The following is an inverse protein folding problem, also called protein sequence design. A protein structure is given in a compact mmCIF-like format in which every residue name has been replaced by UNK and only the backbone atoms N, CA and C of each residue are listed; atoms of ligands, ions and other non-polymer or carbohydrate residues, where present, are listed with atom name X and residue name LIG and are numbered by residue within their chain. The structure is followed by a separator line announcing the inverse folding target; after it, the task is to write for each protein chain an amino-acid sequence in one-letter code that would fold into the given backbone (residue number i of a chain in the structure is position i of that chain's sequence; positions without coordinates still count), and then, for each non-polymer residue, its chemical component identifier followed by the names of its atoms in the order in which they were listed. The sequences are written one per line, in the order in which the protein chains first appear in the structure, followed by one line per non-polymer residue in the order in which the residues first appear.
data_IF_823359480252
#
_entry.id   IF_823359480252
#
_cell.length_a   1.000
_cell.length_b   1.000
_cell.length_c   1.000
_cell.angle_alpha   90.00
_cell.angle_beta   90.00
_cell.angle_gamma   90.00
#
_symmetry.space_group_name_H-M   'P 1'
#
loop_
_entity.id
_entity.type
_entity.pdbx_description
1 polymer ?
#
# COMPACT_ATOMS: atom_id res chain seq x y z
N UNK A 1 -12.07 8.56 13.44
CA UNK A 1 -11.81 9.75 13.02
C UNK A 1 -12.37 10.18 11.83
N UNK A 2 -12.41 11.17 11.23
CA UNK A 2 -13.21 12.36 10.07
C UNK A 2 -11.81 12.08 8.99
N UNK A 3 -12.73 11.50 7.52
CA UNK A 3 -11.14 11.81 6.70
C UNK A 3 -10.54 12.46 6.52
N UNK A 4 -10.81 14.04 7.18
CA UNK A 4 -9.95 15.34 6.75
C UNK A 4 -8.70 15.29 7.91
N UNK A 5 -9.28 14.41 9.21
CA UNK A 5 -8.34 14.48 10.17
C UNK A 5 -7.20 13.05 9.97
N UNK A 6 -7.73 12.10 9.36
CA UNK A 6 -6.59 11.23 8.43
C UNK A 6 -6.08 11.77 7.49
N UNK A 7 -6.40 12.54 6.65
CA UNK A 7 -5.36 13.47 5.54
C UNK A 7 -4.49 13.93 6.01
N UNK A 8 -5.16 14.54 7.38
CA UNK A 8 -3.96 15.55 7.94
C UNK A 8 -2.81 15.00 8.96
N UNK A 9 -3.42 13.82 9.15
CA UNK A 9 -2.21 12.95 10.13
C UNK A 9 -1.33 12.55 8.95
N UNK A 10 -1.88 11.61 8.41
CA UNK A 10 -1.02 11.75 6.91
C UNK A 10 -0.09 12.28 6.47
N UNK A 11 -0.34 13.76 5.94
CA UNK A 11 0.30 15.13 5.87
C UNK A 11 1.37 15.29 6.88
N UNK A 12 1.00 14.92 8.22
CA UNK A 12 2.00 15.38 9.22
C UNK A 12 3.16 14.34 9.24
N UNK A 13 2.83 13.51 9.03
CA UNK A 13 3.97 12.28 9.20
C UNK A 13 5.12 12.96 8.26
N UNK A 14 4.79 12.57 7.00
CA UNK A 14 5.79 13.54 5.74
C UNK A 14 6.45 14.98 5.91
N UNK A 15 6.20 15.50 7.05
CA UNK A 15 6.14 16.87 7.00
C UNK A 15 7.36 16.94 8.89
N UNK A 16 7.42 16.36 9.19
CA UNK A 16 8.64 16.53 10.42
C UNK A 16 9.51 16.46 10.41
N UNK A 17 9.90 15.67 9.16
CA UNK A 17 11.38 15.61 8.47
C UNK A 17 12.05 17.16 7.66
N UNK A 18 11.55 17.76 7.11
CA UNK A 18 11.93 19.20 6.62
C UNK A 18 12.35 20.06 7.61
N UNK A 19 13.78 19.78 7.19
CA UNK A 19 14.38 21.06 7.88
C UNK A 19 14.45 22.33 7.89
N UNK A 20 14.42 22.92 8.53
CA UNK A 20 13.99 24.87 8.43
C UNK A 20 14.79 25.09 7.65
N UNK A 21 14.46 25.61 6.54
CA UNK A 21 15.59 26.43 5.87
C UNK A 21 15.37 27.96 5.59
N UNK A 22 16.04 28.50 6.33
CA UNK A 22 15.60 30.36 6.89
C UNK A 22 15.72 31.00 5.23
N UNK A 23 14.68 31.70 5.34
CA UNK A 23 13.92 32.79 3.75
C UNK A 23 15.42 33.37 3.52
N UNK A 24 15.44 33.40 2.25
CA UNK A 24 16.10 34.30 1.43
C UNK A 24 15.49 34.94 0.63
N UNK A 25 15.16 36.16 0.02
CA UNK A 25 14.01 36.79 -0.36
C UNK A 25 13.70 36.32 -2.20
N UNK A 26 12.56 36.46 -2.31
CA UNK A 26 11.60 35.47 -3.52
C UNK A 26 12.16 35.76 -4.91
N UNK A 27 12.44 37.11 -5.26
CA UNK A 27 12.14 37.28 -6.72
C UNK A 27 13.41 37.47 -7.87
N UNK A 28 14.99 36.65 -6.93
CA UNK A 28 16.01 36.25 -7.91
C UNK A 28 15.85 35.00 -7.90
N UNK A 29 14.96 34.41 -7.10
CA UNK A 29 15.20 32.73 -7.31
C UNK A 29 14.17 32.34 -7.82
N UNK A 30 13.20 33.20 -9.09
CA UNK A 30 12.13 32.16 -9.74
C UNK A 30 12.73 32.68 -11.46
N UNK A 31 13.74 33.00 -11.72
CA UNK A 31 14.32 33.45 -13.16
C UNK A 31 15.84 31.74 -12.59
N UNK A 32 16.28 31.16 -11.90
CA UNK A 32 17.23 30.99 -11.99
C UNK A 32 15.84 29.51 -12.01
N UNK A 33 15.52 29.05 -11.40
CA UNK A 33 14.32 28.20 -11.29
C UNK A 33 14.07 27.29 -12.57
N UNK A 34 14.11 28.28 -13.03
CA UNK A 34 13.33 27.99 -14.63
C UNK A 34 14.44 27.65 -15.99
N UNK A 35 15.75 27.57 -15.25
CA UNK A 35 16.58 27.23 -16.36
C UNK A 35 17.84 25.95 -15.56
N UNK A 36 17.72 25.55 -14.58
CA UNK A 36 17.78 24.33 -13.77
C UNK A 36 16.90 23.28 -12.97
N UNK A 37 15.62 23.18 -13.73
CA UNK A 37 15.31 21.49 -13.52
C UNK A 37 16.29 20.98 -13.73
N UNK A 38 17.17 20.26 -12.11
CA UNK A 38 17.63 18.90 -12.77
C UNK A 38 17.12 18.10 -13.39
N UNK A 39 17.59 17.69 -14.77
CA UNK A 39 16.82 16.05 -15.04
C UNK A 39 17.41 15.63 -14.05
N UNK A 40 15.81 15.21 -13.11
CA UNK A 40 15.91 13.63 -11.59
C UNK A 40 16.16 12.69 -12.79
N UNK A 41 17.67 12.19 -12.94
CA UNK A 41 18.06 10.96 -13.28
C UNK A 41 16.01 10.05 -12.86
N UNK A 42 15.26 9.72 -13.79
CA UNK A 42 14.34 8.53 -13.54
C UNK A 42 14.28 7.51 -12.21
N UNK A 43 14.26 7.89 -10.86
CA UNK A 43 14.90 7.09 -10.08
C UNK A 43 13.55 6.48 -9.95
N UNK A 44 13.84 4.91 -10.47
CA UNK A 44 13.01 4.05 -10.34
C UNK A 44 12.25 3.83 -9.08
N UNK A 45 10.52 3.71 -9.32
CA UNK A 45 10.43 3.29 -7.71
C UNK A 45 10.80 2.43 -7.34
N UNK A 46 10.71 2.45 -5.77
CA UNK A 46 10.75 1.04 -5.37
C UNK A 46 9.62 -0.05 -4.49
N UNK A 47 8.98 -0.64 -4.73
CA UNK A 47 8.04 -1.39 -4.04
C UNK A 47 8.00 -2.61 -3.65
N UNK A 48 8.44 -2.33 -2.22
CA UNK A 48 8.55 -3.40 -1.05
C UNK A 48 7.29 -4.40 -0.94
N UNK A 49 7.10 -5.78 -1.21
CA UNK A 49 6.16 -6.47 -0.57
C UNK A 49 6.51 -7.55 0.14
N UNK A 50 5.62 -7.70 1.79
CA UNK A 50 6.14 -8.42 2.36
C UNK A 50 4.72 -9.24 2.40
N UNK A 51 5.14 -10.82 1.79
CA UNK A 51 4.34 -11.72 1.19
C UNK A 51 5.41 -13.26 1.10
N UNK A 52 4.55 -14.19 1.32
CA UNK A 52 5.03 -15.79 1.01
C UNK A 52 6.23 -16.41 -0.21
N UNK A 53 6.44 -15.21 -0.92
CA UNK A 53 7.44 -15.68 -1.51
C UNK A 53 7.16 -14.91 -2.84
N UNK A 54 7.82 -15.07 -4.09
CA UNK A 54 7.88 -14.70 -5.53
C UNK A 54 8.82 -15.31 -6.34
N UNK A 55 7.47 -16.30 -7.43
CA UNK A 55 8.64 -17.44 -8.09
C UNK A 55 9.04 -15.87 -9.37
N UNK A 56 8.46 -15.33 -9.92
CA UNK A 56 8.79 -14.38 -11.09
C UNK A 56 8.65 -12.97 -10.84
N UNK A 57 8.46 -11.97 -11.98
CA UNK A 57 8.61 -10.90 -11.63
C UNK A 57 8.91 -10.33 -10.38
N UNK A 58 9.82 -10.13 -9.86
CA UNK A 58 10.36 -9.47 -8.84
C UNK A 58 11.95 -9.07 -9.17
N UNK A 59 12.39 -8.15 -8.59
CA UNK A 59 13.60 -7.81 -9.32
C UNK A 59 14.91 -7.87 -8.18
N UNK A 60 14.18 -7.98 -6.87
CA UNK A 60 15.37 -8.32 -5.96
C UNK A 60 14.31 -8.77 -5.10
N UNK A 61 14.97 -9.42 -3.36
CA UNK A 61 14.58 -10.22 -1.99
C UNK A 61 15.29 -10.78 -1.27
N UNK A 62 14.61 -10.46 -0.35
CA UNK A 62 15.17 -11.85 0.93
C UNK A 62 13.80 -12.32 1.60
N UNK A 63 14.68 -13.68 2.60
CA UNK A 63 13.94 -13.88 3.20
C UNK A 63 13.89 -14.29 4.40
N UNK A 64 12.88 -13.76 5.28
CA UNK A 64 12.89 -13.32 7.07
C UNK A 64 12.45 -14.90 7.69
N UNK A 65 12.39 -15.54 6.86
CA UNK A 65 12.42 -17.03 7.64
C UNK A 65 13.26 -17.74 7.90
N UNK A 66 13.15 -17.97 9.18
CA UNK A 66 14.61 -18.93 10.08
C UNK A 66 15.24 -20.19 9.30
N UNK A 67 16.08 -20.37 8.90
CA UNK A 67 16.86 -21.81 8.07
C UNK A 67 16.29 -21.23 6.49
N UNK A 68 15.57 -20.26 5.75
CA UNK A 68 14.91 -20.30 4.54
C UNK A 68 15.87 -18.89 3.47
N UNK A 69 16.60 -19.25 2.99
CA UNK A 69 17.26 -18.05 2.14
C UNK A 69 16.25 -17.60 1.01
N UNK A 70 15.32 -19.21 0.58
CA UNK A 70 14.80 -19.21 -0.47
C UNK A 70 13.70 -18.23 -0.56
N UNK A 71 13.42 -17.61 -2.18
CA UNK A 71 12.18 -16.66 -2.10
C UNK A 71 10.91 -17.30 -2.78
N UNK A 72 11.01 -18.75 -2.96
CA UNK A 72 10.01 -19.36 -3.93
C UNK A 72 8.81 -19.44 -2.97
N UNK A 73 8.21 -19.07 -3.61
CA UNK A 73 6.31 -18.97 -3.13
C UNK A 73 5.50 -20.65 -3.54
N UNK A 74 5.73 -21.18 -2.46
CA UNK A 74 5.06 -22.67 -2.03
C UNK A 74 3.47 -22.22 -2.04
N UNK A 75 2.55 -21.15 -1.90
CA UNK A 75 1.22 -20.67 -1.43
C UNK A 75 0.67 -20.15 -2.73
N UNK A 76 1.55 -19.54 -3.71
CA UNK A 76 0.94 -18.94 -4.62
C UNK A 76 0.69 -17.17 -4.89
N UNK A 77 0.30 -16.86 -3.22
CA UNK A 77 0.20 -15.75 -2.88
C UNK A 77 0.51 -14.52 -3.17
N UNK A 78 1.78 -14.29 -2.94
CA UNK A 78 3.33 -13.19 -3.24
C UNK A 78 3.27 -13.20 -4.71
N UNK A 79 3.50 -14.33 -5.19
CA UNK A 79 3.66 -14.75 -6.97
C UNK A 79 2.73 -14.06 -7.30
N UNK A 80 1.19 -13.84 -7.02
CA UNK A 80 0.06 -13.31 -7.83
C UNK A 80 0.28 -11.90 -7.30
N UNK A 81 0.18 -11.65 -6.25
CA UNK A 81 0.47 -9.98 -5.84
C UNK A 81 1.68 -9.08 -6.62
N UNK A 82 3.11 -9.64 -6.67
CA UNK A 82 4.00 -8.83 -7.32
C UNK A 82 3.61 -8.90 -8.81
N UNK A 83 3.10 -10.26 -9.75
CA UNK A 83 2.01 -9.83 -11.05
C UNK A 83 1.16 -8.79 -11.19
N UNK A 84 -0.20 -8.38 -10.17
CA UNK A 84 -0.92 -7.50 -9.90
C UNK A 84 -0.12 -5.94 -9.69
N UNK A 85 1.27 -5.95 -9.04
CA UNK A 85 1.70 -4.58 -8.85
C UNK A 85 2.54 -4.48 -10.03
N UNK A 86 2.92 -5.20 -11.07
CA UNK A 86 3.44 -5.20 -11.87
C UNK A 86 3.08 -4.75 -12.72
N UNK A 87 1.62 -5.18 -13.15
CA UNK A 87 0.97 -5.07 -14.35
C UNK A 87 0.04 -3.49 -14.10
N UNK A 88 0.28 -2.86 -12.71
CA UNK A 88 -0.19 -1.75 -13.01
C UNK A 88 1.57 -0.68 -12.86
N UNK A 89 2.66 -1.05 -12.62
CA UNK A 89 3.92 0.06 -12.38
C UNK A 89 4.52 -1.31 -13.30
N UNK A 90 4.99 -1.62 -14.38
CA UNK A 90 6.03 -2.08 -15.37
C UNK A 90 7.56 -1.91 -14.78
N UNK A 91 7.59 -0.61 -14.61
CA UNK A 91 8.89 -0.14 -14.68
C UNK A 91 9.19 -0.01 -13.32
N UNK A 92 8.62 -0.28 -12.26
CA UNK A 92 8.97 -0.27 -10.69
C UNK A 92 10.46 -1.31 -10.42
N UNK A 93 10.73 -0.77 -9.45
CA UNK A 93 11.53 -2.03 -8.92
C UNK A 93 11.16 -2.78 -7.74
N UNK A 94 10.40 -3.97 -7.93
CA UNK A 94 9.90 -4.77 -7.31
C UNK A 94 10.59 -5.47 -6.47
N UNK A 95 10.43 -6.00 -5.03
CA UNK A 95 11.25 -6.57 -4.15
C UNK A 95 10.07 -7.30 -3.35
N UNK A 96 10.78 -8.60 -3.07
CA UNK A 96 9.80 -9.56 -2.39
C UNK A 96 11.17 -9.57 -1.22
N UNK A 97 10.37 -9.53 0.21
CA UNK A 97 10.42 -9.64 1.26
C UNK A 97 9.06 -10.73 1.91
N UNK A 98 10.21 -12.46 1.84
CA UNK A 98 9.41 -13.08 1.93
C UNK A 98 9.30 -13.73 3.95
N UNK A 99 8.10 -13.48 4.82
CA UNK A 99 7.95 -13.83 6.05
C UNK A 99 6.99 -14.40 6.25
N UNK A 100 6.34 -15.10 5.40
CA UNK A 100 5.65 -16.38 5.73
C UNK A 100 5.47 -17.67 4.39
N UNK A 101 5.36 -18.78 5.10
CA UNK A 101 5.33 -20.01 4.18
C UNK A 101 4.31 -20.72 4.24
N UNK A 102 3.13 -20.06 4.76
CA UNK A 102 1.70 -21.07 5.11
C UNK A 102 0.63 -19.75 4.90
N UNK A 103 -0.89 -20.08 4.62
CA UNK A 103 -1.71 -19.21 5.09
C UNK A 103 -2.46 -19.01 6.42
N UNK A 104 -1.83 -20.05 7.39
CA UNK A 104 -2.44 -20.00 8.38
C UNK A 104 -1.84 -19.06 9.63
N UNK A 105 -0.77 -18.89 9.34
CA UNK A 105 -0.34 -18.19 10.53
C UNK A 105 1.07 -17.14 9.73
N UNK A 106 0.26 -15.76 10.08
CA UNK A 106 1.59 -14.71 9.83
C UNK A 106 2.32 -14.35 11.10
N UNK A 107 3.37 -14.64 11.28
CA UNK A 107 4.35 -14.32 12.64
C UNK A 107 4.70 -13.21 12.46
N UNK A 108 4.75 -12.23 13.46
CA UNK A 108 5.12 -10.89 13.53
C UNK A 108 6.80 -10.66 13.77
N UNK A 109 7.18 -11.34 14.04
CA UNK A 109 8.75 -10.91 14.04
C UNK A 109 9.34 -11.01 12.96
N UNK A 110 9.22 -11.80 11.70
CA UNK A 110 9.75 -11.64 9.89
C UNK A 110 9.27 -10.19 9.59
N UNK A 111 7.64 -10.26 9.64
CA UNK A 111 7.18 -9.07 9.48
C UNK A 111 7.97 -6.89 9.86
N UNK A 112 8.26 -7.41 11.29
CA UNK A 112 8.96 -5.93 11.83
C UNK A 112 9.90 -6.24 11.25
N UNK A 113 10.84 -7.24 10.92
CA UNK A 113 12.15 -7.06 11.00
C UNK A 113 11.73 -6.79 8.80
N UNK A 114 11.20 -7.11 8.75
CA UNK A 114 10.83 -6.69 6.73
C UNK A 114 10.36 -5.57 6.82
N UNK A 115 9.90 -4.76 7.41
CA UNK A 115 9.67 -3.35 7.71
C UNK A 115 10.93 -2.73 7.64
N UNK A 116 11.31 -2.56 8.38
CA UNK A 116 12.73 -1.99 8.74
C UNK A 116 13.58 -2.34 7.47
N UNK A 117 14.08 -3.40 6.91
CA UNK A 117 14.49 -3.71 5.52
C UNK A 117 14.16 -3.04 4.42
N UNK A 118 13.15 -2.93 4.55
CA UNK A 118 12.05 -2.54 3.14
C UNK A 118 12.51 -0.64 3.21
N UNK A 119 12.78 0.08 3.94
CA UNK A 119 13.46 1.46 4.64
C UNK A 119 14.57 1.47 4.11
N UNK A 120 15.18 0.59 5.22
CA UNK A 120 16.75 0.76 5.75
C UNK A 120 17.97 0.04 4.24
N UNK A 121 17.41 -0.28 4.00
CA UNK A 121 18.28 -1.20 3.01
C UNK A 121 17.46 -1.51 1.82
N UNK A 122 16.27 -1.57 0.78
CA UNK A 122 15.70 -1.20 0.28
C UNK A 122 15.19 0.18 -0.73
N UNK A 123 15.34 1.01 0.81
CA UNK A 123 14.66 2.32 0.06
C UNK A 123 13.22 2.32 -0.65
N UNK A 124 12.94 1.29 0.07
CA UNK A 124 11.06 1.42 -0.70
C UNK A 124 10.43 2.92 -0.66
N UNK A 125 9.91 3.16 -2.04
CA UNK A 125 8.80 3.96 -1.92
C UNK A 125 7.49 4.03 -1.42
N UNK A 126 7.11 2.69 -1.97
CA UNK A 126 5.79 1.78 -1.26
C UNK A 126 6.19 0.45 -0.80
N UNK A 127 5.56 0.25 0.04
CA UNK A 127 5.20 -0.92 0.66
C UNK A 127 3.48 -1.57 0.55
N UNK A 128 4.55 -2.74 -0.06
CA UNK A 128 2.47 -3.63 -0.08
C UNK A 128 2.16 -4.99 1.13
N UNK A 129 1.02 -4.89 1.96
CA UNK A 129 1.04 -5.81 3.02
C UNK A 129 -0.61 -5.94 2.90
N UNK A 130 -0.16 -7.33 1.98
CA UNK A 130 -1.40 -8.51 1.31
C UNK A 130 -1.89 -9.09 2.28
N UNK A 131 -1.95 -8.67 3.67
CA UNK A 131 -2.26 -9.47 4.78
C UNK A 131 -2.58 -8.97 6.43
N UNK A 132 -2.90 -9.66 6.64
CA UNK A 132 -4.30 -8.76 8.02
C UNK A 132 -3.54 -9.73 9.35
N UNK A 133 -3.24 -9.05 10.39
CA UNK A 133 -3.46 -9.93 11.82
C UNK A 133 -4.58 -8.95 12.70
N UNK A 134 -5.60 -10.00 13.47
CA UNK A 134 -6.85 -9.79 14.40
C UNK A 134 -6.57 -8.69 15.46
N UNK A 135 -5.37 -8.67 15.89
CA UNK A 135 -4.99 -7.95 16.97
C UNK A 135 -3.99 -7.15 16.52
N UNK A 136 -4.26 -5.88 17.29
CA UNK A 136 -3.54 -4.74 17.21
C UNK A 136 -1.68 -5.52 18.34
N UNK A 137 -0.23 -4.51 17.48
CA UNK A 137 0.81 -5.14 18.03
C UNK A 137 1.43 -3.51 18.13
N UNK A 138 2.16 -3.43 19.31
CA UNK A 138 2.93 -2.16 18.99
C UNK A 138 4.41 -2.30 18.72
N UNK A 139 4.80 -3.20 18.56
CA UNK A 139 5.70 -3.48 17.71
C UNK A 139 5.93 -3.35 15.90
N UNK A 140 5.10 -3.98 15.54
CA UNK A 140 4.38 -3.77 14.60
C UNK A 140 4.11 -2.35 14.11
N UNK A 141 3.26 -1.75 14.94
CA UNK A 141 3.16 -0.25 14.79
C UNK A 141 4.29 0.64 14.22
N UNK A 142 5.22 0.52 15.40
CA UNK A 142 6.42 1.21 15.72
C UNK A 142 6.89 1.13 14.20
N UNK A 143 6.98 0.23 14.02
CA UNK A 143 7.54 -0.35 12.47
C UNK A 143 6.72 0.34 11.40
N UNK A 144 5.76 0.33 11.53
CA UNK A 144 4.88 1.39 10.59
C UNK A 144 5.16 2.44 10.76
N UNK A 145 5.05 3.11 11.57
CA UNK A 145 5.46 4.84 12.05
C UNK A 145 6.06 4.89 11.45
N UNK A 146 7.81 4.10 11.81
CA UNK A 146 9.21 3.71 11.22
C UNK A 146 9.67 4.19 10.11
N UNK A 147 8.68 2.86 9.00
CA UNK A 147 8.66 3.59 7.56
C UNK A 147 8.22 4.46 7.33
N UNK A 148 6.63 4.36 7.73
CA UNK A 148 6.45 6.00 7.19
C UNK A 148 7.33 7.48 7.55
N UNK A 149 7.72 7.21 8.73
CA UNK A 149 9.05 8.64 8.67
C UNK A 149 10.15 8.23 7.95
N UNK A 150 10.29 7.29 7.50
CA UNK A 150 11.42 7.56 5.94
C UNK A 150 10.75 7.61 4.76
N UNK A 151 9.07 8.20 4.56
CA UNK A 151 8.80 8.62 3.23
C UNK A 151 8.11 7.72 2.42
N UNK A 152 8.21 6.04 3.31
CA UNK A 152 7.48 5.09 2.13
C UNK A 152 5.89 5.58 2.77
N UNK A 153 5.13 5.23 1.48
CA UNK A 153 3.58 5.21 1.58
C UNK A 153 3.37 3.56 1.85
N UNK A 154 2.43 3.37 2.62
CA UNK A 154 1.74 1.74 3.21
C UNK A 154 0.87 1.36 2.50
N UNK A 155 0.33 0.67 2.25
CA UNK A 155 -1.08 0.09 1.69
C UNK A 155 -1.17 -1.30 2.13
N UNK A 156 -2.61 -1.39 2.79
CA UNK A 156 -3.00 -2.73 3.53
C UNK A 156 -3.98 -3.16 3.29
N UNK A 157 -4.14 -4.77 3.06
CA UNK A 157 -5.84 -5.13 2.97
C UNK A 157 -6.44 -4.82 3.94
N UNK A 158 -7.62 -4.39 3.84
CA UNK A 158 -8.92 -4.47 4.86
C UNK A 158 -8.99 -5.90 5.42
N UNK A 159 -8.94 -7.16 4.85
CA UNK A 159 -9.32 -8.52 5.01
C UNK A 159 -10.73 -8.59 4.06
N UNK A 160 -10.77 -10.15 4.75
CA UNK A 160 -11.61 -10.88 4.04
C UNK A 160 -12.70 -11.48 4.93
N UNK A 161 -14.29 -11.26 4.62
CA UNK A 161 -15.18 -12.38 5.74
C UNK A 161 -14.90 -13.92 5.66
N UNK A 162 -14.39 -14.09 6.89
CA UNK A 162 -13.93 -15.35 7.12
C UNK A 162 -14.92 -16.13 8.43
N UNK A 163 -14.82 -17.52 8.54
CA UNK A 163 -16.04 -17.85 9.90
C UNK A 163 -14.94 -17.72 11.41
N UNK A 164 -13.86 -17.37 10.81
CA UNK A 164 -12.68 -16.93 11.99
C UNK A 164 -12.71 -16.11 12.39
N UNK A 165 -12.96 -14.66 11.55
CA UNK A 165 -12.69 -13.29 12.32
C UNK A 165 -13.65 -13.23 11.98
N UNK A 166 -15.23 -13.15 12.37
CA UNK A 166 -16.49 -12.54 13.23
C UNK A 166 -16.93 -11.70 11.67
N UNK A 167 -17.88 -10.41 12.08
CA UNK A 167 -18.19 -9.76 11.23
C UNK A 167 -17.90 -8.36 11.71
N UNK A 168 -17.33 -7.63 10.63
CA UNK A 168 -16.79 -5.88 11.14
C UNK A 168 -16.01 -5.21 11.70
N UNK A 169 -15.07 -5.79 11.80
CA UNK A 169 -13.62 -5.63 12.17
C UNK A 169 -12.43 -5.17 11.17
N UNK A 170 -12.36 -4.07 10.82
CA UNK A 170 -11.26 -4.45 9.67
C UNK A 170 -10.00 -4.49 10.46
N UNK A 171 -8.98 -5.60 10.17
CA UNK A 171 -7.96 -6.25 10.81
C UNK A 171 -6.43 -4.78 10.42
N UNK A 172 -5.52 -5.44 11.28
CA UNK A 172 -4.12 -4.04 11.10
C UNK A 172 -3.26 -5.00 10.10
N UNK A 173 -2.59 -4.57 9.49
CA UNK A 173 -1.91 -3.30 9.86
C UNK A 173 -3.35 -1.66 9.04
N UNK A 174 -4.50 -2.04 8.47
CA UNK A 174 -5.62 -1.55 7.58
C UNK A 174 -6.06 -0.26 8.54
N UNK A 175 -5.92 -0.97 10.25
CA UNK A 175 -7.16 -0.17 10.98
C UNK A 175 -6.03 0.64 11.64
N UNK A 176 -4.93 1.37 11.02
CA UNK A 176 -4.06 2.47 11.80
C UNK A 176 -4.13 3.77 10.55
N UNK A 177 -4.45 4.86 11.19
CA UNK A 177 -4.38 5.91 10.15
C UNK A 177 -3.31 6.50 9.65
N UNK A 178 -2.38 5.84 9.83
CA UNK A 178 -0.83 6.21 8.65
C UNK A 178 -0.74 5.28 7.66
N UNK A 179 -1.62 3.97 7.10
CA UNK A 179 -1.96 2.98 6.43
C UNK A 179 -3.14 3.56 5.91
N UNK A 180 -2.99 3.29 4.38
CA UNK A 180 -3.73 3.44 3.22
C UNK A 180 -4.74 1.69 3.31
N UNK A 181 -5.94 2.05 3.78
CA UNK A 181 -6.56 0.63 4.02
C UNK A 181 -7.68 0.15 2.57
N UNK A 182 -6.98 -1.11 1.78
CA UNK A 182 -8.10 -1.37 0.53
C UNK A 182 -8.76 -2.60 1.11
N UNK A 183 -9.95 -1.72 0.64
CA UNK A 183 -11.22 -3.24 0.65
C UNK A 183 -11.89 -3.33 -0.56
N UNK A 184 -12.03 -4.97 -0.88
CA UNK A 184 -12.58 -5.48 -2.43
C UNK A 184 -13.44 -5.01 -2.51
N UNK A 185 -13.93 -5.08 -3.81
CA UNK A 185 -15.06 -5.07 -4.71
C UNK A 185 -15.45 -6.21 -5.69
N UNK A 186 -16.49 -6.43 -6.49
CA UNK A 186 -16.89 -7.36 -7.25
C UNK A 186 -16.93 -6.74 -8.33
N UNK A 187 -17.21 -7.26 -10.23
CA UNK A 187 -17.64 -6.34 -10.63
C UNK A 187 -18.56 -7.25 -11.54
N UNK A 188 -20.01 -6.49 -11.95
CA UNK A 188 -21.04 -7.20 -12.20
C UNK A 188 -20.76 -8.23 -13.88
N UNK A 189 -21.89 -8.17 -14.29
CA UNK A 189 -21.43 -8.60 -15.56
C UNK A 189 -21.29 -7.58 -16.95
N UNK A 190 -21.54 -5.93 -16.55
CA UNK A 190 -21.49 -5.15 -17.18
C UNK A 190 -20.17 -4.55 -17.05
N UNK A 191 -19.23 -4.99 -16.08
CA UNK A 191 -17.80 -4.86 -15.54
C UNK A 191 -18.06 -3.07 -14.42
N UNK A 192 -19.03 -3.20 -13.96
CA UNK A 192 -18.94 -1.78 -13.01
C UNK A 192 -18.68 -2.66 -11.35
N UNK A 193 -18.37 -1.63 -10.67
CA UNK A 193 -17.98 -2.21 -9.45
C UNK A 193 -19.20 -2.15 -8.29
N UNK A 194 -19.35 -4.05 -7.89
CA UNK A 194 -20.35 -4.13 -6.89
C UNK A 194 -20.07 -4.73 -5.75
N UNK A 195 -20.89 -4.16 -4.47
CA UNK A 195 -20.36 -4.55 -3.15
C UNK A 195 -20.23 -6.11 -3.32
N UNK A 196 -19.39 -7.05 -2.30
CA UNK A 196 -19.24 -7.91 -2.12
C UNK A 196 -19.26 -7.99 -0.31
N UNK A 197 -20.21 -9.38 -0.29
CA UNK A 197 -19.88 -9.35 1.23
C UNK A 197 -18.56 -10.81 1.68
N UNK A 198 -18.03 -10.90 0.63
CA UNK A 198 -16.65 -11.10 0.68
C UNK A 198 -15.89 -10.57 1.70
N UNK A 199 -15.24 -9.14 1.41
CA UNK A 199 -14.84 -8.25 2.11
C UNK A 199 -15.10 -7.85 3.50
N UNK A 200 -14.34 -7.79 4.35
CA UNK A 200 -14.28 -6.59 5.30
C UNK A 200 -14.58 -5.18 4.95
N UNK A 201 -14.88 -4.13 5.68
CA UNK A 201 -15.24 -2.85 5.25
C UNK A 201 -15.68 -2.49 6.89
N UNK A 202 -15.87 -0.93 6.52
CA UNK A 202 -15.44 0.13 7.58
C UNK A 202 -14.95 1.53 7.90
N UNK A 203 -14.42 2.11 8.97
CA UNK A 203 -13.83 3.17 8.75
C UNK A 203 -12.33 3.26 8.24
N UNK A 204 -11.85 2.55 8.40
CA UNK A 204 -10.67 2.25 8.37
C UNK A 204 -10.14 2.30 6.84
N UNK A 205 -11.21 1.27 5.96
CA UNK A 205 -11.02 1.45 4.27
C UNK A 205 -11.44 2.80 3.71
N UNK A 206 -9.93 3.25 3.17
CA UNK A 206 -9.81 4.98 2.41
C UNK A 206 -10.32 4.25 1.24
N UNK A 207 -9.95 3.11 0.30
CA UNK A 207 -10.11 3.16 -0.84
C UNK A 207 -11.21 1.83 -1.42
N UNK A 208 -11.27 1.50 -2.23
CA UNK A 208 -11.76 0.11 -2.86
C UNK A 208 -11.37 -0.18 -4.55
N UNK A 209 -10.69 -1.75 -4.59
CA UNK A 209 -10.16 -1.40 -6.16
C UNK A 209 -10.89 -3.00 -6.02
N UNK A 210 -11.14 -3.48 -7.45
CA UNK A 210 -11.22 -5.03 -8.14
C UNK A 210 -10.45 -6.11 -7.19
N UNK A 211 -10.85 -6.99 -6.12
CA UNK A 211 -10.75 -7.88 -5.61
C UNK A 211 -10.46 -9.43 -6.19
N UNK A 212 -10.71 -10.06 -7.81
CA UNK A 212 -10.41 -10.80 -8.40
C UNK A 212 -9.19 -10.82 -8.71
N UNK A 213 -8.46 -12.46 -8.87
CA UNK A 213 -7.59 -12.75 -9.44
C UNK A 213 -7.50 -14.41 -9.83
N UNK A 214 -7.82 -13.96 -11.18
CA UNK A 214 -8.41 -15.68 -12.31
C UNK A 214 -9.89 -15.84 -11.39
N UNK A 215 -9.65 -17.16 -10.70
CA UNK A 215 -10.36 -18.13 -9.80
C UNK A 215 -11.11 -17.46 -8.60
N UNK A 216 -9.85 -16.67 -7.97
CA UNK A 216 -9.58 -16.42 -6.45
C UNK A 216 -9.90 -14.48 -6.21
N UNK A 217 -10.55 -15.07 -5.05
CA UNK A 217 -10.94 -13.39 -4.37
C UNK A 217 -9.94 -12.83 -3.02
N UNK A 218 -9.60 -12.41 -3.30
CA UNK A 218 -9.32 -10.96 -1.85
C UNK A 218 -9.08 -9.54 -1.61
N UNK A 219 -9.46 -9.14 -0.95
CA UNK A 219 -8.77 -7.66 -0.43
C UNK A 219 -7.51 -7.63 -0.84
N UNK A 220 -6.43 -8.50 -1.03
CA UNK A 220 -4.88 -8.75 -0.84
C UNK A 220 -4.86 -8.38 -2.19
N UNK A 221 -6.10 -8.78 -3.02
CA UNK A 221 -5.51 -8.52 -5.01
C UNK A 221 -5.88 -6.91 -5.12
N UNK A 222 -7.05 -6.37 -3.96
CA UNK A 222 -7.62 -5.46 -4.37
C UNK A 222 -5.96 -4.03 -3.86
N UNK A 223 -5.62 -4.64 -2.91
CA UNK A 223 -3.93 -3.86 -2.14
C UNK A 223 -3.43 -3.89 -3.23
N UNK A 224 -2.86 -5.20 -3.89
CA UNK A 224 -1.82 -5.20 -4.72
C UNK A 224 -1.84 -3.94 -6.13
N UNK A 225 -3.46 -4.13 -6.36
CA UNK A 225 -3.55 -3.34 -7.69
C UNK A 225 -3.81 -1.46 -7.02
N UNK A 226 -3.76 -1.18 -6.33
CA UNK A 226 -3.34 0.18 -5.54
C UNK A 226 -2.31 0.16 -5.44
N UNK A 227 -1.71 -0.79 -4.86
CA UNK A 227 -0.24 -0.17 -4.97
C UNK A 227 0.87 0.37 -6.52
N UNK A 228 0.01 -0.71 -7.14
CA UNK A 228 0.61 -0.67 -8.40
C UNK A 228 0.23 0.65 -9.09
N UNK A 229 -0.99 0.95 -8.62
CA UNK A 229 -1.46 2.52 -9.02
C UNK A 229 -1.15 3.71 -8.68
N UNK A 230 0.18 3.47 -7.26
CA UNK A 230 0.54 4.73 -6.41
C UNK A 230 2.09 4.40 -7.09
N UNK A 231 2.69 3.04 -7.25
CA UNK A 231 3.81 3.55 -7.91
C UNK A 231 3.59 4.25 -9.16
N UNK A 232 3.09 3.54 -9.61
CA UNK A 232 3.09 4.34 -11.45
C UNK A 232 2.63 6.00 -11.05
N UNK A 233 1.69 6.41 -10.07
CA UNK A 233 1.73 7.65 -10.13
C UNK A 233 3.46 8.26 -9.15
N UNK A 234 4.20 7.68 -8.38
CA UNK A 234 4.97 8.36 -8.05
C UNK A 234 6.27 8.17 -9.03
N UNK A 235 6.40 7.36 -10.49
CA UNK A 235 6.95 7.45 -11.26
C UNK A 235 6.92 8.53 -11.95
N UNK A 236 5.46 8.78 -11.87
CA UNK A 236 4.70 9.80 -12.63
C UNK A 236 4.83 11.27 -12.18
N UNK A 237 5.93 11.69 -11.17
CA UNK A 237 6.27 12.79 -10.09
C UNK A 237 5.31 12.75 -9.23
N UNK A 238 4.03 12.38 -8.69
CA UNK A 238 3.31 12.68 -7.49
C UNK A 238 3.88 13.05 -6.30
N UNK A 239 4.16 13.13 -5.59
CA UNK A 239 4.45 13.40 -4.36
C UNK A 239 4.31 12.29 -3.46
N UNK A 240 5.15 12.11 -2.51
CA UNK A 240 4.50 10.68 -1.76
C UNK A 240 3.34 11.34 -0.60
N UNK A 241 3.68 12.75 -0.06
CA UNK A 241 2.85 13.58 0.33
C UNK A 241 1.49 13.75 -0.01
N UNK A 242 1.36 13.48 -1.27
CA UNK A 242 0.11 13.95 -1.99
C UNK A 242 -1.06 13.00 -2.93
N UNK A 243 -0.19 11.65 -2.58
CA UNK A 243 -0.71 10.62 -2.64
C UNK A 243 -2.06 9.77 -2.62
N UNK A 244 -2.45 10.49 -0.94
CA UNK A 244 -3.80 10.08 -0.62
C UNK A 244 -4.75 11.09 -1.51
N UNK A 245 -4.47 12.54 -1.80
CA UNK A 245 -5.54 13.23 -2.49
C UNK A 245 -5.30 12.57 -3.63
N UNK A 246 -4.37 12.22 -4.48
CA UNK A 246 -4.01 11.88 -5.95
C UNK A 246 -5.29 10.79 -6.31
N UNK A 247 -5.31 9.96 -5.18
CA UNK A 247 -6.14 8.68 -4.93
C UNK A 247 -7.72 9.34 -4.48
N UNK A 248 -7.64 10.13 -3.72
CA UNK A 248 -9.03 10.73 -3.48
C UNK A 248 -9.81 11.01 -4.58
N UNK A 249 -8.93 12.44 -5.45
CA UNK A 249 -9.60 12.57 -6.52
C UNK A 249 -10.03 11.63 -7.68
N UNK A 250 -8.95 10.77 -7.93
CA UNK A 250 -9.21 9.86 -9.02
C UNK A 250 -10.62 8.73 -8.76
N UNK A 251 -10.93 8.42 -7.59
CA UNK A 251 -12.07 7.61 -7.28
C UNK A 251 -13.35 7.82 -7.52
N UNK A 252 -14.06 6.94 -8.37
CA UNK A 252 -14.99 7.00 -8.25
C UNK A 252 -15.68 6.81 -7.15
N UNK A 253 -16.68 7.93 -6.70
CA UNK A 253 -17.65 7.94 -5.33
C UNK A 253 -18.49 6.54 -5.76
N UNK A 254 -18.83 6.15 -4.36
CA UNK A 254 -20.23 4.90 -4.71
C UNK A 254 -20.08 4.38 -3.18
N UNK A 255 -21.87 4.38 -2.97
CA UNK A 255 -22.31 4.13 -2.14
C UNK A 255 -23.51 5.98 -1.70
N UNK A 256 -22.92 5.96 -0.22
CA UNK A 256 -23.30 7.23 -0.04
C UNK A 256 -22.54 8.69 -0.55
N UNK A 257 -22.71 9.59 -0.53
CA UNK A 257 -21.63 10.64 -1.47
C UNK A 257 -21.11 11.09 -0.57
N UNK A 258 -19.60 10.71 -1.18
CA UNK A 258 -18.48 11.09 -0.41
C UNK A 258 -18.04 10.04 0.05
N UNK A 259 -16.86 10.40 1.15
CA UNK A 259 -16.35 9.56 2.11
C UNK A 259 -17.49 8.24 2.72
N UNK A 260 -17.50 7.61 2.81
CA UNK A 260 -18.25 6.46 3.44
C UNK A 260 -17.86 4.91 4.25
N UNK A 261 -18.31 4.26 4.76
CA UNK A 261 -17.65 3.40 6.09
C UNK A 261 -17.69 1.87 5.47
N UNK A 262 -17.90 2.03 3.85
CA UNK A 262 -18.16 1.01 3.01
C UNK A 262 -17.10 0.98 1.67
N UNK A 263 -16.62 2.06 1.10
CA UNK A 263 -16.10 2.23 -0.13
C UNK A 263 -15.06 3.45 0.58
N UNK A 264 -14.94 3.47 1.73
CA UNK A 264 -13.53 4.86 1.59
C UNK A 264 -14.12 6.07 1.08
N UNK A 265 -12.98 6.68 0.05
CA UNK A 265 -13.57 7.74 -1.13
C UNK A 265 -14.38 7.25 -2.40
N UNK A 266 -13.78 5.92 -2.08
CA UNK A 266 -14.63 5.19 -3.76
C UNK A 266 -13.81 4.35 -4.30
N UNK A 267 -14.47 3.49 -5.62
CA UNK A 267 -13.78 3.04 -6.51
C UNK A 267 -12.63 3.85 -7.00
N UNK A 268 -11.61 2.85 -7.26
CA UNK A 268 -10.36 2.70 -8.20
C UNK A 268 -10.03 2.27 -9.11
N UNK A 269 -10.61 2.53 -10.03
CA UNK A 269 -10.51 1.90 -11.58
C UNK A 269 -8.76 2.06 -11.78
N UNK A 270 -8.54 0.33 -11.94
CA UNK A 270 -6.96 0.35 -12.37
C UNK A 270 -6.88 -0.47 -13.90
N UNK A 271 -6.63 -0.04 -14.44
CA UNK A 271 -6.41 -0.55 -16.42
C UNK A 271 -6.14 -1.58 -15.79
#
# INVERSE_FOLDING_TARGET
MNPAERLHNMKHIFTTNAGRASALPAILLLLALLLCAPCRAEETVTVCILDSGCNDNHTAGESFLEGSEALTDTVGHGTRICSLIREGAPEANVVMLKCFDGQDSVNEEPIVAALYAAVDVYHADVINLSWTLADESDALHEAVLYACSKGAVIVACAGNLSLSTGLGTIAYPAAWDEVIGVAGVDLNAQGEAETSLWYLYGKAVDFCARGDCGDEKGSSYSTARVTGLIAAALQNGVAAEQIYEYLAAAAQDMGEPGFDDRYGWGYLEIP
#
